data_IF_679711220655
#
_entry.id   IF_679711220655
#
_cell.length_a   1.000
_cell.length_b   1.000
_cell.length_c   1.000
_cell.angle_alpha   90.00
_cell.angle_beta   90.00
_cell.angle_gamma   90.00
#
_symmetry.space_group_name_H-M   'P 1'
#
loop_
_entity.id
_entity.type
_entity.pdbx_description
1 polymer ?
#
# COMPACT_ATOMS: atom_id res chain seq x y z
N UNK A 1 6.72 28.96 31.94
CA UNK A 1 7.02 30.04 30.03
C UNK A 1 8.53 29.76 29.97
N UNK A 2 8.68 28.37 29.26
CA UNK A 2 10.16 28.19 28.71
C UNK A 2 9.68 27.82 27.25
N UNK A 3 10.70 28.95 26.58
CA UNK A 3 10.49 29.17 25.55
C UNK A 3 11.01 28.11 23.84
N UNK A 4 10.07 28.32 23.55
CA UNK A 4 10.10 26.88 21.94
C UNK A 4 11.02 27.66 21.44
N UNK A 5 12.05 27.85 21.19
CA UNK A 5 13.54 27.44 20.00
C UNK A 5 14.40 26.96 21.07
N UNK A 6 15.40 26.35 20.08
CA UNK A 6 16.01 25.19 20.10
C UNK A 6 15.65 23.70 20.40
N UNK A 7 15.22 23.32 19.36
CA UNK A 7 15.64 21.54 18.86
C UNK A 7 16.58 21.97 17.76
N UNK A 8 17.36 22.47 17.55
CA UNK A 8 18.37 22.16 16.43
C UNK A 8 18.14 20.72 16.27
N UNK A 9 18.33 20.11 15.90
CA UNK A 9 18.76 18.84 15.66
C UNK A 9 20.27 19.27 14.55
N UNK A 10 21.39 19.07 15.41
CA UNK A 10 22.45 18.48 14.73
C UNK A 10 22.52 17.48 13.92
N UNK A 11 22.27 17.47 13.05
CA UNK A 11 21.99 16.36 11.96
C UNK A 11 23.31 16.29 10.92
N UNK A 12 24.15 15.60 11.94
CA UNK A 12 25.76 14.95 11.20
C UNK A 12 25.27 14.56 10.02
N UNK A 13 25.63 15.51 8.89
CA UNK A 13 26.02 15.38 7.90
C UNK A 13 26.73 14.01 6.92
N UNK A 14 27.09 12.53 7.68
CA UNK A 14 27.65 11.60 7.00
C UNK A 14 27.38 10.68 8.00
N UNK A 15 26.38 10.05 7.48
CA UNK A 15 25.86 8.84 6.88
C UNK A 15 24.49 8.31 7.00
N UNK A 16 24.04 8.68 5.80
CA UNK A 16 23.40 8.13 5.23
C UNK A 16 23.77 7.10 3.70
N UNK A 17 24.81 6.74 4.69
CA UNK A 17 25.55 5.22 3.44
C UNK A 17 24.89 4.30 3.53
N UNK A 18 24.49 3.53 2.84
CA UNK A 18 24.18 2.39 2.98
C UNK A 18 24.81 0.89 3.77
N UNK A 19 25.73 1.29 4.87
CA UNK A 19 26.31 0.44 5.59
C UNK A 19 25.96 0.21 6.82
N UNK A 20 25.14 -0.81 6.71
CA UNK A 20 24.94 -1.47 8.10
C UNK A 20 24.00 -2.30 8.98
N UNK A 21 23.63 -3.10 7.51
CA UNK A 21 23.27 -4.44 8.69
C UNK A 21 23.84 -5.27 8.32
N UNK A 22 24.99 -5.71 8.71
CA UNK A 22 25.93 -6.78 8.78
C UNK A 22 25.17 -8.26 8.80
N UNK A 23 25.20 -8.99 7.56
CA UNK A 23 24.13 -10.01 7.39
C UNK A 23 23.41 -9.91 6.15
N UNK A 24 23.48 -9.25 5.27
CA UNK A 24 23.08 -9.06 4.18
C UNK A 24 23.28 -10.19 2.99
N UNK A 25 22.65 -11.73 2.88
CA UNK A 25 23.38 -12.40 1.65
C UNK A 25 23.25 -12.16 0.65
N UNK A 26 23.28 -12.03 -0.79
CA UNK A 26 22.97 -11.57 -1.97
C UNK A 26 21.88 -11.91 -2.30
N UNK A 27 21.13 -12.60 -1.93
CA UNK A 27 19.76 -12.80 -1.95
C UNK A 27 19.25 -12.23 -1.69
N UNK A 28 19.16 -10.58 -0.95
CA UNK A 28 17.89 -10.10 -0.65
C UNK A 28 17.74 -8.89 -1.87
N UNK A 29 19.13 -9.10 -3.14
CA UNK A 29 18.56 -7.98 -4.33
C UNK A 29 17.86 -7.64 -4.85
N UNK A 30 16.97 -6.84 -5.25
CA UNK A 30 16.07 -6.50 -6.59
C UNK A 30 17.60 -6.88 -7.95
N UNK A 31 17.00 -8.16 -8.60
CA UNK A 31 17.43 -8.17 -10.10
C UNK A 31 16.84 -7.21 -11.13
N UNK A 32 17.53 -7.21 -11.89
CA UNK A 32 17.07 -6.16 -13.24
C UNK A 32 15.32 -6.51 -13.75
N UNK A 33 15.25 -8.07 -13.89
CA UNK A 33 14.12 -8.32 -13.81
C UNK A 33 12.45 -8.03 -13.06
N UNK A 34 12.79 -7.83 -11.75
CA UNK A 34 12.12 -8.03 -10.56
C UNK A 34 12.11 -5.92 -11.14
N UNK A 35 13.23 -5.03 -11.33
CA UNK A 35 12.88 -3.94 -11.10
C UNK A 35 12.35 -3.78 -12.41
N UNK A 36 12.26 -4.51 -13.60
CA UNK A 36 11.54 -4.10 -14.63
C UNK A 36 10.26 -4.17 -14.93
N UNK A 37 9.42 -5.49 -13.54
CA UNK A 37 8.38 -6.07 -13.50
C UNK A 37 7.73 -4.73 -12.47
N UNK A 38 8.01 -3.99 -11.71
CA UNK A 38 7.68 -2.78 -11.19
C UNK A 38 7.57 -2.15 -11.58
N UNK A 39 8.18 -0.95 -12.51
CA UNK A 39 7.91 -0.58 -13.20
C UNK A 39 7.10 -0.91 -14.15
N UNK A 40 6.59 -1.58 -14.71
CA UNK A 40 5.37 -1.73 -16.12
C UNK A 40 4.52 -1.71 -14.88
N UNK A 41 4.52 -2.14 -13.35
CA UNK A 41 2.91 -2.11 -12.77
C UNK A 41 2.98 -0.43 -12.17
N UNK A 42 3.89 0.02 -12.30
CA UNK A 42 3.96 1.67 -12.00
C UNK A 42 3.40 2.26 -13.26
N UNK A 43 4.38 1.82 -14.38
CA UNK A 43 4.09 2.91 -15.08
C UNK A 43 2.87 2.53 -16.13
N UNK A 44 2.76 1.48 -16.42
CA UNK A 44 1.05 1.31 -17.31
C UNK A 44 -0.23 1.95 -16.69
N UNK A 45 -0.41 1.30 -15.31
CA UNK A 45 -1.48 1.99 -14.68
C UNK A 45 -1.42 3.39 -14.74
N UNK A 46 -0.53 4.35 -14.49
CA UNK A 46 -0.36 5.65 -14.78
C UNK A 46 -0.60 6.18 -16.17
N UNK A 47 -0.14 5.52 -16.95
CA UNK A 47 -0.40 6.02 -18.46
C UNK A 47 -2.19 5.76 -18.79
N UNK A 48 -2.97 4.40 -18.20
CA UNK A 48 -4.09 4.05 -18.44
C UNK A 48 -4.99 5.62 -17.68
N UNK A 49 -4.37 5.88 -16.75
CA UNK A 49 -5.16 6.84 -16.08
C UNK A 49 -5.26 8.22 -16.98
N UNK A 50 -3.77 8.88 -17.84
CA UNK A 50 -4.01 9.71 -18.67
C UNK A 50 -4.56 9.54 -19.89
N UNK A 51 -4.66 8.25 -19.95
CA UNK A 51 -5.20 7.89 -21.18
C UNK A 51 -7.06 7.56 -20.91
N UNK A 52 -7.46 7.40 -19.76
CA UNK A 52 -8.86 7.48 -19.34
C UNK A 52 -9.73 8.33 -19.75
N UNK A 53 -9.01 10.10 -19.74
CA UNK A 53 -10.14 11.12 -20.51
C UNK A 53 -10.52 10.73 -21.70
N UNK A 54 -9.78 10.84 -22.55
CA UNK A 54 -9.15 10.89 -23.70
C UNK A 54 -9.91 9.51 -24.45
N UNK A 55 -10.06 8.26 -23.61
CA UNK A 55 -10.76 7.45 -24.09
C UNK A 55 -12.00 7.38 -23.95
N UNK A 56 -12.63 7.75 -23.20
CA UNK A 56 -13.66 7.77 -22.53
C UNK A 56 -14.79 8.69 -23.25
N UNK A 57 -14.17 9.79 -23.58
CA UNK A 57 -14.46 11.23 -24.62
C UNK A 57 -14.88 10.48 -26.18
N UNK A 58 -13.49 9.92 -26.62
CA UNK A 58 -13.34 9.62 -27.89
C UNK A 58 -14.02 8.25 -28.69
N UNK A 59 -14.04 7.47 -27.73
CA UNK A 59 -14.81 6.33 -27.89
C UNK A 59 -16.04 5.83 -27.48
N UNK A 60 -17.04 6.14 -27.58
CA UNK A 60 -18.35 6.01 -27.45
C UNK A 60 -18.51 4.21 -27.43
N UNK A 61 -18.60 4.20 -25.26
CA UNK A 61 -19.63 2.69 -25.03
C UNK A 61 -17.75 2.30 -24.67
N UNK A 62 -17.38 3.00 -25.01
CA UNK A 62 -15.59 2.26 -23.72
C UNK A 62 -15.85 2.47 -22.51
N UNK A 63 -16.94 3.44 -22.13
CA UNK A 63 -16.95 3.78 -20.66
C UNK A 63 -18.43 3.08 -20.01
N UNK A 64 -19.27 2.37 -19.02
CA UNK A 64 -20.14 2.24 -19.12
C UNK A 64 -20.63 2.06 -17.66
N UNK A 65 -21.77 1.45 -17.35
CA UNK A 65 -22.24 1.27 -16.47
C UNK A 65 -21.68 -0.10 -15.45
N UNK A 66 -21.33 -0.70 -16.46
CA UNK A 66 -20.46 -1.99 -15.65
C UNK A 66 -19.18 -1.60 -15.92
N UNK A 67 -18.41 -0.98 -16.29
CA UNK A 67 -16.64 -0.33 -15.60
C UNK A 67 -16.83 -0.08 -14.42
N UNK A 68 -17.94 1.12 -14.22
CA UNK A 68 -18.23 1.40 -12.72
C UNK A 68 -18.33 0.51 -11.80
N UNK A 69 -19.23 -0.55 -11.84
CA UNK A 69 -19.08 -1.70 -10.77
C UNK A 69 -17.98 -2.63 -10.72
N UNK A 70 -17.22 -2.77 -12.19
CA UNK A 70 -16.01 -3.78 -12.11
C UNK A 70 -14.85 -2.59 -11.03
N UNK A 71 -14.57 -1.29 -11.47
CA UNK A 71 -13.91 -0.53 -10.62
C UNK A 71 -14.14 -0.21 -9.32
N UNK A 72 -15.56 -0.36 -8.70
CA UNK A 72 -15.89 -0.43 -7.55
C UNK A 72 -15.60 -1.26 -6.69
N UNK A 73 -16.41 -2.81 -7.62
CA UNK A 73 -15.94 -4.09 -6.78
C UNK A 73 -14.37 -4.59 -6.82
N UNK A 74 -13.79 -4.44 -7.90
CA UNK A 74 -12.20 -4.44 -7.57
C UNK A 74 -11.88 -3.77 -6.89
N UNK A 75 -11.76 -2.40 -6.35
CA UNK A 75 -11.52 -1.56 -5.95
C UNK A 75 -11.51 -1.70 -4.02
N UNK A 76 -13.24 -2.55 -3.94
CA UNK A 76 -13.56 -2.66 -2.48
C UNK A 76 -12.41 -4.22 -2.01
N UNK A 77 -12.65 -5.00 -3.06
CA UNK A 77 -11.69 -6.14 -2.94
C UNK A 77 -10.24 -6.00 -2.55
N UNK A 78 -9.68 -5.18 -3.47
CA UNK A 78 -8.42 -5.28 -3.01
C UNK A 78 -8.00 -4.03 -2.10
N UNK A 79 -8.76 -2.87 -2.06
CA UNK A 79 -8.52 -2.17 -0.87
C UNK A 79 -8.77 -2.55 0.28
N UNK A 80 -9.86 -3.71 0.53
CA UNK A 80 -9.94 -4.05 1.38
C UNK A 80 -9.34 -5.51 1.88
N UNK A 81 -8.36 -6.14 1.03
CA UNK A 81 -7.18 -7.33 0.93
C UNK A 81 -6.25 -6.13 1.66
N UNK A 82 -5.82 -5.29 1.10
CA UNK A 82 -4.63 -4.02 1.72
C UNK A 82 -5.06 -3.82 3.16
N UNK A 83 -5.92 -3.40 3.48
CA UNK A 83 -6.50 -2.60 4.77
C UNK A 83 -6.97 -3.83 5.87
N UNK A 84 -7.73 -4.62 5.88
CA UNK A 84 -8.38 -5.23 6.84
C UNK A 84 -7.07 -6.75 6.44
N UNK A 85 -6.78 -7.23 5.61
CA UNK A 85 -5.49 -8.60 5.48
C UNK A 85 -4.26 -8.23 5.95
N UNK A 86 -3.42 -7.24 5.01
CA UNK A 86 -2.35 -7.57 5.04
C UNK A 86 -1.64 -6.50 6.03
N UNK A 87 -2.58 -5.45 5.93
CA UNK A 87 -2.12 -4.40 7.46
C UNK A 87 -2.76 -4.93 9.23
N UNK A 88 -3.84 -4.71 9.08
CA UNK A 88 -4.28 -4.79 10.43
C UNK A 88 -4.34 -6.56 10.63
N UNK A 89 -4.56 -7.33 9.37
CA UNK A 89 -4.94 -8.59 10.38
C UNK A 89 -3.48 -9.13 10.23
N UNK A 90 -2.36 -9.52 9.21
CA UNK A 90 -1.13 -10.09 9.13
C UNK A 90 -0.22 -9.47 9.49
N UNK A 91 -0.62 -8.21 9.81
CA UNK A 91 1.33 -7.34 10.41
C UNK A 91 0.88 -7.11 11.65
N UNK A 92 -0.55 -6.53 11.93
CA UNK A 92 -0.57 -6.09 13.15
C UNK A 92 -1.16 -7.18 14.07
N UNK A 93 -2.08 -7.66 13.97
CA UNK A 93 -2.96 -9.06 14.31
C UNK A 93 -4.68 -8.16 15.67
N UNK A 94 -4.70 -7.43 14.73
CA UNK A 94 -5.74 -6.55 15.28
C UNK A 94 -6.75 -6.92 15.44
N UNK A 95 -6.65 -8.32 14.74
CA UNK A 95 -8.06 -9.02 15.40
C UNK A 95 -8.26 -10.34 14.93
N UNK A 96 -8.61 -11.46 15.20
CA UNK A 96 -9.13 -12.45 15.14
C UNK A 96 -10.17 -13.32 13.66
N UNK A 97 -9.93 -13.95 13.21
CA UNK A 97 -10.78 -14.61 12.34
C UNK A 97 -10.82 -15.83 11.91
N UNK A 98 -11.33 -16.44 11.17
CA UNK A 98 -11.53 -18.03 10.56
C UNK A 98 -10.35 -18.31 9.73
N UNK A 99 -10.12 -19.54 9.64
CA UNK A 99 -9.43 -19.85 8.24
C UNK A 99 -9.80 -19.71 6.96
N UNK A 100 -10.92 -19.51 7.02
CA UNK A 100 -11.53 -19.31 5.42
C UNK A 100 -11.29 -17.56 5.12
N UNK A 101 -11.44 -17.02 5.80
CA UNK A 101 -11.75 -15.11 6.18
C UNK A 101 -10.03 -15.07 5.77
N UNK A 102 -8.87 -15.69 6.60
CA UNK A 102 -7.61 -15.50 6.36
C UNK A 102 -7.36 -15.49 5.31
N UNK A 103 -7.50 -16.51 4.16
CA UNK A 103 -7.05 -17.18 3.07
C UNK A 103 -7.40 -16.16 2.17
N UNK A 104 -8.85 -15.79 2.57
CA UNK A 104 -9.53 -14.49 1.69
C UNK A 104 -9.00 -13.39 1.16
N UNK A 105 -8.50 -12.90 2.90
CA UNK A 105 -8.16 -11.86 2.93
C UNK A 105 -6.45 -11.81 2.34
N UNK A 106 -5.90 -12.95 2.45
CA UNK A 106 -4.29 -13.14 2.16
C UNK A 106 -4.42 -13.06 0.24
N UNK A 107 -5.46 -13.45 -0.28
CA UNK A 107 -5.47 -13.56 -1.78
C UNK A 107 -6.10 -11.93 -2.48
N UNK A 108 -6.87 -11.65 -1.36
CA UNK A 108 -7.43 -10.16 -1.79
C UNK A 108 -6.10 -9.50 -1.94
N UNK A 109 -5.64 -9.61 -0.76
CA UNK A 109 -4.54 -8.42 -0.54
C UNK A 109 -3.46 -8.45 -2.03
N UNK A 110 -3.03 -9.92 -1.77
CA UNK A 110 -2.20 -10.50 -3.13
C UNK A 110 -2.83 -9.67 -4.83
N UNK A 111 -4.02 -9.62 -4.78
CA UNK A 111 -4.83 -8.96 -5.94
C UNK A 111 -4.62 -7.55 -5.73
N UNK A 112 -4.23 -6.54 -4.75
CA UNK A 112 -3.94 -5.19 -4.90
C UNK A 112 -2.44 -5.39 -5.65
N UNK A 113 -1.69 -6.22 -5.97
CA UNK A 113 -0.71 -6.32 -7.20
C UNK A 113 0.60 -5.18 -6.41
N UNK A 114 0.74 -5.23 -4.72
CA UNK A 114 1.59 -4.60 -3.94
C UNK A 114 2.90 -5.21 -3.55
N UNK A 115 3.40 -6.33 -4.04
CA UNK A 115 4.08 -7.32 -3.09
C UNK A 115 3.23 -8.52 -2.68
N UNK A 116 3.98 -10.07 -2.85
CA UNK A 116 3.87 -10.99 -2.17
C UNK A 116 3.04 -10.36 -0.35
N UNK A 117 2.41 -11.21 0.24
CA UNK A 117 1.99 -11.19 1.61
C UNK A 117 2.95 -11.15 2.50
N UNK A 118 4.01 -11.80 2.46
CA UNK A 118 5.27 -11.86 3.32
C UNK A 118 6.35 -10.91 3.45
N UNK A 119 6.54 -10.55 2.09
CA UNK A 119 7.52 -9.19 1.48
C UNK A 119 6.41 -8.12 1.99
N UNK A 120 5.34 -7.57 2.02
CA UNK A 120 4.26 -6.59 2.11
C UNK A 120 4.29 -6.41 3.74
N UNK A 121 4.21 -7.66 3.86
CA UNK A 121 4.51 -7.88 5.61
C UNK A 121 5.54 -6.98 6.92
N UNK A 122 6.65 -8.09 6.22
CA UNK A 122 8.03 -7.39 6.55
C UNK A 122 8.53 -5.66 6.08
N UNK A 123 7.90 -5.18 4.76
CA UNK A 123 8.44 -4.10 4.78
C UNK A 123 7.88 -3.48 5.72
N UNK A 124 6.36 -3.63 6.43
CA UNK A 124 5.61 -2.49 6.81
C UNK A 124 5.72 -3.27 8.49
N UNK A 125 6.21 -3.99 9.00
CA UNK A 125 6.72 -3.85 9.78
C UNK A 125 8.28 -3.64 10.52
N UNK A 126 9.25 -3.69 9.52
CA UNK A 126 9.76 -2.21 9.41
C UNK A 126 9.99 -1.35 9.82
N UNK A 127 9.26 -0.88 8.61
CA UNK A 127 8.65 0.69 8.79
C UNK A 127 8.09 1.00 10.11
N UNK A 128 7.52 0.33 10.97
CA UNK A 128 6.96 0.70 12.37
C UNK A 128 7.84 0.67 13.49
N UNK A 129 8.95 -0.37 12.75
CA UNK A 129 10.24 -0.49 14.24
C UNK A 129 10.92 0.71 13.73
N UNK A 130 11.02 1.27 12.78
CA UNK A 130 12.26 2.63 12.04
C UNK A 130 11.66 4.03 11.82
N UNK A 131 9.81 4.01 12.10
CA UNK A 131 9.36 5.18 11.47
C UNK A 131 9.41 6.43 11.03
N UNK A 132 10.29 6.87 10.36
CA UNK A 132 10.72 8.18 10.01
C UNK A 132 12.17 8.24 10.45
N UNK A 133 13.26 7.22 10.93
CA UNK A 133 14.28 7.21 11.13
C UNK A 133 14.90 6.44 10.04
N UNK A 134 15.91 6.20 10.67
CA UNK A 134 16.99 5.77 9.56
C UNK A 134 16.88 3.70 9.67
N UNK A 135 16.72 3.60 8.71
CA UNK A 135 16.28 2.30 8.43
C UNK A 135 15.27 2.04 8.23
N UNK A 136 13.87 3.03 7.91
CA UNK A 136 12.94 2.79 7.51
C UNK A 136 12.66 2.61 5.79
N UNK A 137 11.78 1.82 5.31
CA UNK A 137 11.91 1.61 3.94
C UNK A 137 11.38 2.74 3.04
N UNK A 138 10.82 3.71 3.81
CA UNK A 138 9.82 4.38 2.62
C UNK A 138 9.80 5.57 3.58
N UNK A 139 10.36 6.39 4.52
CA UNK A 139 10.88 7.57 4.72
C UNK A 139 10.23 8.61 3.94
N UNK A 140 9.53 9.53 4.16
CA UNK A 140 9.71 11.20 3.68
C UNK A 140 10.73 11.89 3.81
N UNK A 141 11.26 11.74 4.81
CA UNK A 141 12.26 12.34 5.87
C UNK A 141 13.67 11.84 5.51
N UNK A 142 14.17 10.50 4.68
CA UNK A 142 15.10 10.31 4.23
C UNK A 142 16.16 11.24 3.64
N UNK A 143 15.69 12.09 2.94
CA UNK A 143 16.69 13.60 2.85
C UNK A 143 16.78 14.38 3.75
N UNK A 144 16.75 14.45 4.39
CA UNK A 144 16.47 15.98 5.54
C UNK A 144 15.41 16.47 5.74
N UNK A 145 15.19 17.74 6.19
CA UNK A 145 13.96 18.62 6.59
C UNK A 145 13.84 19.84 6.03
N UNK A 146 14.95 19.88 4.71
CA UNK A 146 14.49 21.55 3.77
C UNK A 146 13.50 21.08 2.90
N UNK A 147 12.93 22.15 2.36
CA UNK A 147 11.94 21.80 1.14
C UNK A 147 12.18 20.74 0.31
N UNK A 148 13.13 21.08 -0.14
CA UNK A 148 13.81 20.18 -1.37
C UNK A 148 14.15 18.60 -0.85
N UNK A 149 14.38 18.49 0.44
CA UNK A 149 14.70 17.64 0.92
C UNK A 149 13.46 16.19 1.08
N UNK A 150 12.20 17.29 1.59
CA UNK A 150 11.17 16.52 1.58
C UNK A 150 10.32 16.39 0.42
N UNK A 151 10.53 17.61 -0.81
CA UNK A 151 9.72 16.82 -1.81
C UNK A 151 10.38 15.52 -2.36
N UNK A 152 11.73 15.32 -2.34
CA UNK A 152 12.23 14.45 -3.22
C UNK A 152 11.87 13.44 -2.10
N UNK A 153 11.78 13.02 -0.81
CA UNK A 153 10.98 12.29 0.24
C UNK A 153 10.05 11.91 0.16
N UNK A 154 8.95 12.61 -0.26
CA UNK A 154 7.50 12.13 -0.80
C UNK A 154 7.64 11.65 -2.04
N UNK A 155 8.23 12.16 -3.05
CA UNK A 155 8.48 11.10 -4.13
C UNK A 155 9.18 9.85 -3.74
N UNK A 156 9.97 9.53 -3.36
CA UNK A 156 10.80 8.58 -2.75
C UNK A 156 9.68 7.27 -1.66
N UNK A 157 9.12 8.10 -0.92
CA UNK A 157 8.15 7.61 0.07
C UNK A 157 6.76 7.16 -0.28
N UNK A 158 6.61 7.60 -1.84
CA UNK A 158 5.27 7.51 -2.86
C UNK A 158 5.34 6.19 -3.78
N UNK A 159 6.58 6.69 -4.44
CA UNK A 159 6.69 5.15 -5.71
C UNK A 159 8.58 4.62 -5.41
N UNK A 160 9.57 5.44 -5.03
CA UNK A 160 10.69 5.83 -5.16
C UNK A 160 11.65 3.99 -4.40
N UNK A 161 11.21 4.13 -3.45
CA UNK A 161 11.63 2.94 -2.36
C UNK A 161 11.08 2.03 -3.34
N UNK A 162 10.56 1.35 -3.91
CA UNK A 162 9.92 -0.06 -4.50
C UNK A 162 11.18 -0.14 -5.61
N UNK A 163 12.14 0.48 -5.50
CA UNK A 163 13.32 0.29 -6.51
C UNK A 163 14.52 0.49 -5.87
N UNK A 164 14.41 0.43 -4.60
CA UNK A 164 15.68 0.29 -3.75
C UNK A 164 15.90 -1.29 -3.98
N UNK A 165 17.33 -1.56 -4.44
CA UNK A 165 18.13 -2.39 -4.28
C UNK A 165 18.22 -3.78 -3.17
N UNK A 166 18.28 -3.07 -1.63
CA UNK A 166 18.12 -3.61 -0.95
C UNK A 166 16.84 -3.97 0.11
N UNK A 167 16.13 -5.17 -0.06
CA UNK A 167 14.82 -6.08 0.19
C UNK A 167 15.05 -6.00 1.44
N UNK A 168 13.75 -5.89 2.41
CA UNK A 168 13.35 -6.60 3.45
C UNK A 168 13.51 -7.66 3.82
N UNK A 169 14.38 -8.02 4.58
CA UNK A 169 14.29 -10.11 5.31
C UNK A 169 13.20 -10.23 5.91
N UNK A 170 12.67 -11.28 4.92
CA UNK A 170 11.31 -11.99 5.91
C UNK A 170 11.30 -12.56 7.01
N UNK A 171 12.83 -13.44 6.92
CA UNK A 171 12.98 -14.31 8.22
C UNK A 171 13.04 -13.41 9.34
N UNK A 172 13.07 -12.20 9.30
CA UNK A 172 13.70 -11.24 10.71
C UNK A 172 12.24 -10.47 10.80
N UNK A 173 11.32 -9.99 9.83
CA UNK A 173 10.19 -9.00 10.17
C UNK A 173 8.99 -10.44 9.59
N UNK A 174 8.95 -11.27 8.94
CA UNK A 174 7.43 -11.94 8.66
C UNK A 174 7.91 -13.13 9.08
N UNK A 175 8.62 -13.70 10.16
CA UNK A 175 8.85 -15.52 10.36
C UNK A 175 7.81 -15.99 10.71
N UNK A 176 6.53 -15.35 11.03
CA UNK A 176 5.35 -16.40 11.39
C UNK A 176 4.75 -16.45 10.02
N UNK A 177 4.56 -15.32 9.16
CA UNK A 177 3.91 -15.44 7.75
C UNK A 177 4.83 -16.75 7.15
N UNK A 178 5.74 -16.98 7.11
CA UNK A 178 6.63 -17.61 6.30
C UNK A 178 6.98 -19.23 6.73
N UNK A 179 6.49 -19.06 8.08
CA UNK A 179 6.00 -20.41 8.56
C UNK A 179 4.57 -20.84 8.42
N UNK A 180 3.57 -20.22 8.26
CA UNK A 180 2.04 -20.80 8.15
C UNK A 180 1.97 -21.11 6.02
N UNK A 181 1.58 -22.62 6.47
CA UNK A 181 1.75 -23.54 5.04
C UNK A 181 0.87 -23.07 4.03
N UNK A 182 -0.61 -21.85 4.66
CA UNK A 182 -1.55 -21.59 3.49
C UNK A 182 -0.88 -20.26 3.20
N UNK A 183 -0.23 -19.56 3.87
CA UNK A 183 0.39 -17.91 3.98
C UNK A 183 1.16 -17.82 3.02
N UNK A 184 2.54 -18.67 3.29
CA UNK A 184 3.78 -19.21 2.60
C UNK A 184 3.18 -20.04 1.21
N UNK A 185 2.04 -20.52 0.61
CA UNK A 185 1.70 -21.11 -0.41
C UNK A 185 1.10 -20.06 -1.08
N UNK A 186 0.29 -18.93 -0.58
CA UNK A 186 -0.52 -17.30 -1.21
C UNK A 186 0.91 -16.59 -2.01
N UNK A 187 1.92 -16.69 -0.74
CA UNK A 187 2.98 -15.81 -1.29
C UNK A 187 3.90 -16.39 -2.66
N UNK A 188 3.76 -17.71 -2.48
CA UNK A 188 4.68 -18.10 -3.83
C UNK A 188 3.36 -18.14 -5.07
N UNK A 189 2.03 -18.37 -4.45
CA UNK A 189 1.24 -18.11 -6.06
C UNK A 189 0.96 -16.97 -6.36
N UNK A 190 1.35 -15.91 -5.56
CA UNK A 190 1.69 -14.33 -5.72
C UNK A 190 1.66 -13.58 -7.07
N UNK A 191 2.28 -14.64 -8.25
CA UNK A 191 2.61 -14.13 -9.66
C UNK A 191 1.14 -15.16 -10.59
N UNK A 192 0.63 -15.88 -10.13
CA UNK A 192 -0.76 -16.32 -10.79
C UNK A 192 -2.09 -15.43 -10.34
N UNK A 193 -1.81 -14.84 -8.85
CA UNK A 193 -2.84 -14.29 -8.11
C UNK A 193 -3.04 -12.94 -8.92
N UNK A 194 -1.59 -12.14 -9.12
CA UNK A 194 -1.68 -11.33 -9.93
C UNK A 194 -1.80 -11.23 -11.27
N UNK A 195 -1.92 -12.48 -12.00
CA UNK A 195 -2.31 -12.56 -13.35
C UNK A 195 -4.20 -12.89 -13.01
N UNK A 196 -4.66 -13.16 -12.30
CA UNK A 196 -5.91 -13.08 -12.28
C UNK A 196 -6.60 -12.00 -12.04
N UNK A 197 -5.74 -11.39 -10.70
CA UNK A 197 -6.88 -9.56 -10.80
C UNK A 197 -6.59 -8.78 -12.28
N UNK A 198 -5.47 -9.05 -12.97
CA UNK A 198 -5.64 -8.41 -14.21
C UNK A 198 -6.69 -8.90 -14.92
N UNK A 199 -6.58 -10.25 -15.39
CA UNK A 199 -7.42 -10.45 -16.37
C UNK A 199 -9.10 -10.84 -15.84
N UNK A 200 -9.60 -11.24 -14.31
CA UNK A 200 -10.87 -11.39 -14.20
C UNK A 200 -11.59 -10.04 -14.68
N UNK A 201 -11.04 -8.86 -14.03
CA UNK A 201 -12.03 -7.70 -14.68
C UNK A 201 -12.42 -7.92 -15.99
N UNK A 202 -11.60 -8.00 -17.04
CA UNK A 202 -11.56 -8.15 -18.64
C UNK A 202 -12.49 -9.61 -18.84
N UNK A 203 -12.21 -10.69 -17.94
CA UNK A 203 -13.53 -11.70 -18.05
C UNK A 203 -14.74 -11.54 -18.31
N UNK A 204 -14.88 -10.94 -16.59
CA UNK A 204 -16.03 -10.69 -16.53
C UNK A 204 -17.01 -9.29 -17.48
N UNK A 205 -16.03 -8.46 -17.73
CA UNK A 205 -16.80 -7.19 -18.55
C UNK A 205 -17.32 -7.96 -20.16
N UNK A 206 -16.40 -8.94 -20.81
CA UNK A 206 -16.60 -9.92 -21.78
C UNK A 206 -17.42 -10.48 -21.30
N UNK A 207 -18.04 -11.21 -20.24
CA UNK A 207 -19.02 -12.19 -20.40
C UNK A 207 -20.44 -11.22 -19.91
N UNK A 208 -20.01 -9.94 -19.32
CA UNK A 208 -21.57 -9.48 -19.06
C UNK A 208 -21.80 -9.00 -20.20
N UNK A 209 -20.86 -8.04 -20.83
CA UNK A 209 -21.40 -6.98 -22.01
C UNK A 209 -21.64 -7.92 -23.31
N UNK A 210 -21.70 -9.86 -23.49
CA UNK A 210 -21.20 -10.52 -24.66
C UNK A 210 -20.22 -9.55 -25.50
N UNK A 211 -19.24 -9.17 -25.11
CA UNK A 211 -18.12 -8.08 -26.19
C UNK A 211 -16.98 -8.44 -25.71
N UNK A 212 -16.29 -8.57 -26.96
CA UNK A 212 -14.91 -8.23 -26.72
C UNK A 212 -14.23 -6.80 -26.54
N UNK A 213 -15.25 -5.83 -26.62
CA UNK A 213 -14.91 -4.20 -26.50
C UNK A 213 -14.99 -4.09 -24.96
N UNK A 214 -16.00 -4.90 -24.10
CA UNK A 214 -16.23 -4.85 -23.16
C UNK A 214 -15.22 -5.64 -22.16
N UNK A 215 -14.83 -6.63 -22.71
CA UNK A 215 -13.46 -7.60 -21.98
C UNK A 215 -12.02 -6.43 -22.18
N UNK A 216 -11.92 -5.71 -22.97
CA UNK A 216 -11.03 -4.65 -23.11
C UNK A 216 -11.26 -3.32 -22.37
N UNK A 217 -12.23 -3.01 -21.75
CA UNK A 217 -13.23 -2.11 -21.25
C UNK A 217 -12.92 -2.41 -19.40
N UNK A 218 -13.40 -4.01 -19.60
CA UNK A 218 -13.04 -4.20 -18.28
C UNK A 218 -11.56 -4.50 -17.65
N UNK A 219 -10.47 -5.03 -19.00
CA UNK A 219 -8.93 -5.12 -18.59
C UNK A 219 -8.38 -3.54 -18.21
N UNK A 220 -9.22 -2.59 -18.71
CA UNK A 220 -8.80 -1.55 -18.84
C UNK A 220 -9.21 -0.73 -17.29
N UNK A 221 -10.48 -0.45 -16.74
CA UNK A 221 -10.70 0.23 -15.79
C UNK A 221 -11.11 -0.76 -15.33
N UNK A 222 -11.35 -2.11 -14.67
CA UNK A 222 -11.45 -3.03 -13.43
C UNK A 222 -10.25 -3.23 -13.18
N UNK A 223 -8.86 -3.89 -14.29
CA UNK A 223 -7.37 -3.94 -13.97
C UNK A 223 -6.72 -2.82 -14.35
N UNK A 224 -6.70 -2.08 -15.06
CA UNK A 224 -5.65 -0.88 -14.62
C UNK A 224 -6.15 0.67 -14.11
N UNK A 225 -6.97 1.14 -14.56
CA UNK A 225 -7.22 2.35 -13.80
C UNK A 225 -7.36 1.62 -12.03
N UNK A 226 -8.40 0.62 -11.89
CA UNK A 226 -8.10 0.22 -10.39
C UNK A 226 -6.94 -0.08 -9.59
N UNK A 227 -6.32 -0.42 -10.48
CA UNK A 227 -4.57 -0.79 -9.82
C UNK A 227 -4.08 0.45 -9.75
N UNK A 228 -4.06 1.38 -10.28
CA UNK A 228 -3.38 2.18 -9.80
C UNK A 228 -4.25 3.38 -8.93
N UNK A 229 -5.40 3.78 -8.96
CA UNK A 229 -6.31 3.83 -7.26
C UNK A 229 -5.51 3.49 -6.57
N UNK A 230 -5.91 1.90 -6.13
CA UNK A 230 -5.11 1.26 -5.44
C UNK A 230 -3.72 1.77 -4.92
N UNK A 231 -2.78 1.50 -5.53
CA UNK A 231 -1.59 1.94 -5.97
C UNK A 231 -1.19 3.22 -4.91
N UNK A 232 -1.68 4.21 -5.48
CA UNK A 232 -1.64 5.79 -5.31
C UNK A 232 -1.90 5.75 -3.81
N UNK A 233 -3.70 5.65 -3.98
CA UNK A 233 -4.14 5.52 -2.36
C UNK A 233 -2.72 4.72 -1.20
N UNK A 234 -2.70 3.58 -1.49
CA UNK A 234 -1.75 3.05 -0.23
C UNK A 234 -0.31 3.92 -0.16
N UNK A 235 0.47 4.09 -1.71
CA UNK A 235 1.59 5.27 -1.28
C UNK A 235 1.24 6.58 -0.83
N UNK A 236 -0.10 7.29 -0.86
CA UNK A 236 -0.21 8.50 -0.40
C UNK A 236 0.01 7.72 1.53
N UNK A 237 -0.43 7.09 1.61
CA UNK A 237 -0.40 6.94 3.14
C UNK A 237 1.04 6.70 3.95
N UNK A 238 2.16 6.16 3.24
CA UNK A 238 3.05 6.56 3.47
C UNK A 238 4.01 7.66 3.07
N UNK A 239 3.41 8.76 2.26
CA UNK A 239 4.02 9.83 1.90
C UNK A 239 3.58 10.52 2.38
N UNK A 240 1.94 10.72 2.27
CA UNK A 240 1.26 12.30 2.47
C UNK A 240 1.06 12.33 4.25
N UNK A 241 0.70 11.10 4.35
CA UNK A 241 0.30 10.91 6.14
C UNK A 241 1.75 11.24 7.13
N UNK A 242 2.55 10.97 6.13
CA UNK A 242 4.10 11.28 7.44
C UNK A 242 4.18 12.67 7.11
N UNK A 243 4.17 13.54 6.51
CA UNK A 243 4.34 14.80 6.00
C UNK A 243 3.35 15.58 6.48
N UNK A 244 1.71 15.92 6.17
CA UNK A 244 0.91 16.45 6.04
C UNK A 244 -0.27 16.16 6.97
N UNK A 245 -1.35 16.84 7.54
CA UNK A 245 -2.16 16.41 8.62
C UNK A 245 -2.22 16.82 9.67
N UNK A 246 -3.04 16.77 10.37
CA UNK A 246 -3.49 16.74 12.35
C UNK A 246 -2.50 15.22 12.79
N UNK A 247 -1.78 15.60 14.09
CA UNK A 247 -1.55 14.91 14.79
C UNK A 247 -1.94 14.74 15.93
N UNK A 248 -3.09 14.19 16.50
CA UNK A 248 -3.73 14.51 18.25
C UNK A 248 -3.20 13.36 19.00
N UNK A 249 -2.46 12.51 18.54
CA UNK A 249 -1.70 11.52 19.20
C UNK A 249 -0.40 11.89 19.74
N UNK A 250 0.17 11.78 20.82
CA UNK A 250 1.60 11.61 21.07
C UNK A 250 2.56 10.26 20.56
N UNK A 251 2.95 10.63 19.11
CA UNK A 251 3.46 9.59 18.35
C UNK A 251 5.46 9.96 18.48
N UNK A 252 5.96 8.73 18.64
CA UNK A 252 7.37 8.97 17.96
C UNK A 252 7.96 9.56 17.05
N UNK A 253 7.35 8.99 15.56
CA UNK A 253 7.00 9.42 14.94
C UNK A 253 6.32 10.70 13.92
N UNK A 254 6.59 11.30 12.63
CA UNK A 254 5.70 12.19 12.09
C UNK A 254 4.20 11.76 11.49
N UNK A 255 3.64 10.51 11.79
CA UNK A 255 2.58 10.05 11.42
C UNK A 255 1.48 11.10 11.59
N UNK A 256 0.83 11.29 10.47
CA UNK A 256 -0.40 12.20 11.00
C UNK A 256 -2.04 11.68 10.55
N UNK A 257 -2.72 12.63 10.53
CA UNK A 257 -4.08 11.85 10.10
C UNK A 257 -4.51 12.81 8.82
N UNK A 258 -5.30 12.20 7.46
CA UNK A 258 -5.51 13.15 6.62
C UNK A 258 -6.80 12.78 6.06
N UNK A 259 -7.77 13.68 6.67
CA UNK A 259 -8.99 13.51 6.41
C UNK A 259 -9.61 13.02 4.96
N UNK A 260 -9.41 13.71 4.42
CA UNK A 260 -9.90 13.38 2.68
C UNK A 260 -9.11 12.46 2.15
N UNK A 261 -8.11 11.48 2.16
CA UNK A 261 -7.83 10.51 2.41
C UNK A 261 -8.49 9.31 2.89
N UNK A 262 -9.45 9.39 4.09
CA UNK A 262 -10.01 8.99 4.66
C UNK A 262 -10.91 7.39 3.61
N UNK A 263 -11.40 8.22 2.86
CA UNK A 263 -12.97 7.25 2.19
C UNK A 263 -12.19 6.36 1.13
N UNK A 264 -10.87 7.11 0.63
CA UNK A 264 -10.39 6.02 -0.42
C UNK A 264 -9.12 5.12 -0.20
N UNK A 265 -9.08 4.98 1.28
CA UNK A 265 -8.23 4.61 2.13
C UNK A 265 -9.17 3.34 2.92
N UNK A 266 -10.07 3.41 3.56
CA UNK A 266 -10.92 2.69 4.15
C UNK A 266 -10.50 2.59 5.21
N UNK A 267 -10.11 4.05 5.79
CA UNK A 267 -9.69 4.69 7.03
C UNK A 267 -8.55 4.70 7.02
N UNK A 268 -7.10 3.96 7.06
CA UNK A 268 -6.22 4.06 6.85
C UNK A 268 -5.26 5.17 7.51
N UNK A 269 -6.36 6.32 6.73
CA UNK A 269 -5.67 7.53 6.72
C UNK A 269 -5.75 8.40 8.29
N UNK A 270 -6.32 7.56 9.27
CA UNK A 270 -6.16 8.11 10.47
C UNK A 270 -5.36 7.50 11.22
N UNK A 271 -3.69 7.83 10.21
CA UNK A 271 -2.73 7.15 10.40
C UNK A 271 -1.83 7.58 11.99
N UNK A 272 -2.46 8.74 12.50
CA UNK A 272 -1.65 9.01 13.90
C UNK A 272 -2.22 8.00 15.09
N UNK A 273 -3.57 7.82 14.93
CA UNK A 273 -3.64 6.83 16.20
C UNK A 273 -2.79 5.02 15.90
N UNK A 274 -2.97 4.83 14.53
CA UNK A 274 -2.62 3.56 14.46
C UNK A 274 -0.96 3.84 14.74
N UNK A 275 -0.11 4.92 14.53
CA UNK A 275 1.15 4.30 15.48
C UNK A 275 1.38 4.45 16.23
N UNK A 276 0.37 5.14 17.18
CA UNK A 276 0.68 5.23 18.17
C UNK A 276 0.25 4.20 19.11
N UNK A 277 -0.35 3.07 18.51
CA UNK A 277 -1.25 1.81 19.09
C UNK A 277 -1.80 1.09 17.89
N UNK A 278 -0.50 0.58 17.00
CA UNK A 278 -0.85 -0.33 15.48
C UNK A 278 -1.67 -2.00 16.11
N UNK A 279 -1.72 -2.07 17.32
CA UNK A 279 -2.94 -3.15 17.76
C UNK A 279 -4.33 -2.78 17.51
N UNK A 280 -4.70 -1.62 17.67
CA UNK A 280 -6.13 -1.17 17.54
C UNK A 280 -6.91 -1.74 15.84
N UNK A 281 -7.91 -2.27 16.42
CA UNK A 281 -8.28 -2.83 14.73
C UNK A 281 -9.09 -1.63 14.23
N UNK A 282 -9.34 -0.45 14.78
CA UNK A 282 -10.08 0.84 14.54
C UNK A 282 -8.91 1.96 14.93
N UNK A 283 -8.97 2.66 13.47
CA UNK A 283 -8.07 3.72 13.53
C UNK A 283 -8.49 5.48 13.62
N UNK A 284 -9.74 5.38 12.99
CA UNK A 284 -10.83 6.13 13.40
C UNK A 284 -11.65 6.48 14.26
N UNK A 285 -10.97 6.77 15.78
CA UNK A 285 -11.38 7.19 17.37
C UNK A 285 -12.11 8.28 17.34
N UNK A 286 -11.71 9.47 16.73
CA UNK A 286 -12.48 11.05 16.79
C UNK A 286 -14.11 11.39 16.26
N UNK A 287 -14.54 11.79 16.77
CA UNK A 287 -15.87 11.91 16.49
C UNK A 287 -15.94 12.81 14.97
N UNK A 288 -16.44 12.21 13.90
CA UNK A 288 -16.84 12.32 12.66
C UNK A 288 -15.60 12.18 11.64
N UNK A 289 -14.51 10.71 12.17
CA UNK A 289 -13.53 10.04 11.79
C UNK A 289 -14.77 9.01 11.31
N UNK A 290 -14.67 8.74 9.23
CA UNK A 290 -15.17 7.45 9.02
C UNK A 290 -13.69 6.38 8.81
N UNK A 291 -14.23 5.38 9.80
CA UNK A 291 -13.30 4.06 9.51
C UNK A 291 -13.85 2.55 8.86
N UNK A 292 -13.97 2.60 7.53
CA UNK A 292 -14.72 1.81 6.95
C UNK A 292 -14.08 0.28 7.26
N UNK A 293 -12.88 -0.16 7.16
CA UNK A 293 -12.35 -1.10 7.68
C UNK A 293 -12.48 -1.83 8.84
N UNK A 294 -12.76 -0.31 9.99
CA UNK A 294 -13.16 -0.76 11.49
C UNK A 294 -14.76 -1.36 11.75
N UNK A 295 -15.43 -1.18 10.65
CA UNK A 295 -16.72 -1.46 10.53
C UNK A 295 -16.64 -2.80 9.73
N UNK A 296 -16.33 -3.08 8.91
CA UNK A 296 -15.98 -4.64 8.13
C UNK A 296 -15.55 -5.44 8.97
N UNK A 297 -14.73 -4.99 10.00
CA UNK A 297 -14.38 -6.01 11.35
C UNK A 297 -14.95 -6.02 12.12
N UNK A 298 -16.10 -5.12 12.74
CA UNK A 298 -16.87 -5.89 13.59
C UNK A 298 -18.58 -6.40 13.35
N UNK A 299 -17.95 -6.16 11.79
CA UNK A 299 -19.18 -7.28 11.24
C UNK A 299 -19.11 -8.98 11.02
N UNK A 300 -17.51 -9.00 10.84
CA UNK A 300 -16.72 -10.63 10.56
C UNK A 300 -16.92 -11.48 11.98
#
# INVERSE_FOLDING_TARGET
>A
MRSTSELELTADKSTFTNSGVRGQNEEGLLNSSMKITIAVFVILPLLAVIAAIPLAILWAGFFTWVDVGLILFFWALTAGGITLGYHRYFTHGAFKAPRAVKIGLAIAGSMAIQGSLDQWVADHRKHHQFSDEVGDPHSPWRFGTSKRAVAKGLYYAHVGWLFDEAQTPIEQYAPDIAADKDLSRISQFFPAILTASILLPALLGGLITWSWMGALAGLFWGGLIRIALVHHVTWSINSICHVFGSRPFNNRDLSSNVAWLAIPSFGESWHSLHHADPTLARHGVLKGQLDMSARAIAIM
#
